data_IF_297066776645
#
_entry.id   IF_297066776645
#
_cell.length_a   1.000
_cell.length_b   1.000
_cell.length_c   1.000
_cell.angle_alpha   90.00
_cell.angle_beta   90.00
_cell.angle_gamma   90.00
#
_symmetry.space_group_name_H-M   'P 1'
#
loop_
_entity.id
_entity.type
_entity.pdbx_description
1 polymer ?
#
# COMPACT_ATOMS: atom_id res chain seq x y z
N UNK A 1 20.65 -37.70 -53.46
CA UNK A 1 21.71 -38.65 -53.21
C UNK A 1 22.23 -37.95 -51.89
N UNK A 2 22.18 -38.59 -50.60
CA UNK A 2 21.45 -39.83 -50.10
C UNK A 2 21.01 -39.56 -48.58
N UNK A 3 20.83 -40.62 -48.21
CA UNK A 3 19.54 -41.03 -46.75
C UNK A 3 20.69 -41.76 -45.80
N UNK A 4 20.07 -41.48 -44.74
CA UNK A 4 20.16 -42.62 -43.26
C UNK A 4 20.13 -41.28 -42.45
N UNK A 5 18.97 -41.67 -41.58
CA UNK A 5 18.13 -42.91 -40.41
C UNK A 5 19.23 -43.19 -39.39
N UNK A 6 19.50 -43.60 -38.00
CA UNK A 6 19.22 -44.50 -36.92
C UNK A 6 18.94 -43.51 -36.03
N UNK A 7 17.64 -43.70 -34.30
CA UNK A 7 17.30 -45.20 -33.73
C UNK A 7 17.95 -45.39 -32.61
N UNK A 8 17.22 -44.65 -31.49
CA UNK A 8 17.38 -45.89 -30.51
C UNK A 8 16.61 -45.51 -29.11
N UNK A 9 15.62 -46.32 -29.42
CA UNK A 9 14.93 -47.25 -28.44
C UNK A 9 16.74 -47.08 -26.62
N UNK A 10 15.75 -46.48 -25.28
CA UNK A 10 14.57 -46.76 -25.14
C UNK A 10 15.15 -47.76 -23.80
N UNK A 11 14.62 -48.04 -22.72
CA UNK A 11 14.84 -48.56 -21.59
C UNK A 11 14.01 -48.05 -20.46
N UNK A 12 13.14 -48.87 -20.18
CA UNK A 12 11.78 -49.14 -18.81
C UNK A 12 12.31 -50.04 -17.85
N UNK A 13 12.31 -49.53 -16.66
CA UNK A 13 12.09 -50.15 -15.37
C UNK A 13 12.67 -49.61 -14.06
N UNK A 14 12.31 -49.54 -13.08
CA UNK A 14 10.63 -50.40 -12.24
C UNK A 14 10.88 -49.77 -11.12
N UNK A 15 9.51 -50.12 -10.70
CA UNK A 15 8.76 -50.21 -9.41
C UNK A 15 9.72 -49.98 -7.88
N UNK A 16 9.02 -49.40 -7.10
CA UNK A 16 8.56 -49.52 -5.63
C UNK A 16 9.44 -48.99 -4.90
N UNK A 17 9.18 -48.21 -3.91
CA UNK A 17 8.92 -47.99 -2.16
C UNK A 17 8.40 -46.91 -1.79
N UNK A 18 7.29 -48.11 -1.03
CA UNK A 18 6.78 -47.20 -0.02
C UNK A 18 7.27 -46.73 1.12
N UNK A 19 6.72 -45.63 1.86
CA UNK A 19 6.67 -44.99 3.29
C UNK A 19 8.37 -44.79 3.46
N UNK A 20 8.31 -43.65 4.13
CA UNK A 20 8.93 -42.91 5.43
C UNK A 20 9.15 -41.79 5.90
N UNK A 21 8.21 -41.16 6.39
CA UNK A 21 8.52 -39.79 7.72
C UNK A 21 8.16 -38.31 6.87
N UNK A 22 7.24 -37.74 7.17
CA UNK A 22 6.95 -36.45 6.96
C UNK A 22 8.30 -35.67 7.87
N UNK A 23 8.69 -34.20 7.03
CA UNK A 23 9.36 -33.62 7.40
C UNK A 23 8.03 -32.42 7.81
N UNK A 24 7.85 -32.11 8.78
CA UNK A 24 6.80 -31.12 9.01
C UNK A 24 7.51 -29.94 8.66
N UNK A 25 7.52 -29.20 7.06
CA UNK A 25 7.53 -28.15 6.39
C UNK A 25 6.90 -27.32 7.37
N UNK A 26 7.53 -26.42 8.37
CA UNK A 26 7.41 -25.49 8.77
C UNK A 26 6.83 -24.07 7.53
N UNK A 27 5.46 -23.99 7.60
CA UNK A 27 4.56 -23.23 6.40
C UNK A 27 4.84 -21.91 7.17
N UNK A 28 6.39 -21.26 6.32
CA UNK A 28 6.92 -19.97 6.83
C UNK A 28 5.34 -19.39 6.20
N UNK A 29 5.08 -18.43 6.86
CA UNK A 29 4.24 -17.51 6.12
C UNK A 29 4.66 -16.53 5.23
N UNK A 30 4.92 -16.64 3.69
CA UNK A 30 4.90 -16.06 2.79
C UNK A 30 4.01 -15.06 2.64
N UNK A 31 4.65 -13.78 3.20
CA UNK A 31 3.49 -13.00 3.05
C UNK A 31 3.81 -12.40 1.64
N UNK A 32 1.88 -13.16 0.89
CA UNK A 32 1.46 -13.07 -0.35
C UNK A 32 1.76 -11.60 -0.51
N UNK A 33 3.41 -11.35 -1.25
CA UNK A 33 3.77 -10.17 -1.97
C UNK A 33 2.40 -10.43 -3.24
N UNK A 34 2.01 -8.86 -3.19
CA UNK A 34 1.31 -8.77 -4.61
C UNK A 34 1.65 -8.89 -5.63
N UNK A 35 1.25 -9.60 -6.71
CA UNK A 35 1.64 -9.71 -7.86
C UNK A 35 1.61 -8.34 -8.19
N UNK A 36 2.21 -7.65 -9.43
CA UNK A 36 2.58 -6.51 -9.98
C UNK A 36 2.36 -6.47 -11.39
N UNK A 37 1.03 -6.03 -12.10
CA UNK A 37 0.32 -6.39 -13.25
C UNK A 37 0.49 -4.68 -13.41
N UNK A 38 1.29 -5.25 -14.95
CA UNK A 38 1.31 -4.14 -15.76
C UNK A 38 -0.06 -3.31 -16.37
N UNK A 39 -0.07 -2.29 -16.08
CA UNK A 39 -1.78 -1.33 -16.54
C UNK A 39 -0.97 0.23 -17.17
N UNK A 40 -1.37 -0.28 -18.47
CA UNK A 40 -0.71 0.94 -19.35
C UNK A 40 -2.29 2.46 -19.45
N UNK A 41 -1.87 3.17 -19.17
CA UNK A 41 -2.90 4.48 -19.45
C UNK A 41 -2.63 5.73 -19.91
N UNK A 42 -2.98 6.07 -20.96
CA UNK A 42 -2.98 6.90 -21.63
C UNK A 42 -3.40 8.10 -21.10
N UNK A 43 -2.55 9.43 -20.73
CA UNK A 43 -3.04 10.52 -20.09
C UNK A 43 -2.40 11.64 -20.72
N UNK A 44 -3.37 12.97 -20.78
CA UNK A 44 -2.08 14.48 -20.95
C UNK A 44 -0.58 14.39 -20.66
N UNK A 45 0.25 14.82 -21.53
CA UNK A 45 1.25 15.39 -21.12
C UNK A 45 1.27 16.22 -19.55
N UNK A 46 0.12 17.25 -19.57
CA UNK A 46 -0.19 18.11 -18.13
C UNK A 46 -0.01 17.54 -17.08
N UNK A 47 -1.45 16.05 -17.43
CA UNK A 47 -1.85 15.45 -15.90
C UNK A 47 -0.87 14.19 -15.82
N UNK A 48 0.40 13.83 -16.32
CA UNK A 48 0.99 13.31 -16.39
C UNK A 48 2.11 13.99 -15.14
N UNK A 49 2.45 15.33 -15.72
CA UNK A 49 3.41 16.28 -14.75
C UNK A 49 2.43 16.66 -13.65
N UNK A 50 1.60 16.77 -13.55
CA UNK A 50 0.99 16.98 -12.37
C UNK A 50 0.41 15.86 -11.53
N UNK A 51 0.70 14.51 -12.07
CA UNK A 51 0.97 13.31 -10.74
C UNK A 51 2.07 12.65 -10.60
N UNK A 52 2.99 13.42 -11.28
CA UNK A 52 4.73 13.05 -10.82
C UNK A 52 4.95 14.35 -9.38
N UNK A 53 4.49 15.41 -10.14
CA UNK A 53 5.02 16.95 -9.17
C UNK A 53 4.01 16.10 -7.44
N UNK A 54 2.72 15.55 -7.73
CA UNK A 54 2.08 15.61 -6.56
C UNK A 54 2.52 13.87 -5.79
N UNK A 55 2.87 12.77 -6.60
CA UNK A 55 3.34 11.88 -6.13
C UNK A 55 4.66 12.60 -5.51
N UNK A 56 5.41 13.03 -5.90
CA UNK A 56 7.25 14.01 -4.82
C UNK A 56 6.12 14.69 -3.57
N UNK A 57 5.53 15.27 -3.93
CA UNK A 57 4.80 16.34 -2.64
C UNK A 57 4.67 15.27 -1.33
N UNK A 58 3.85 14.48 -1.82
CA UNK A 58 3.15 12.59 -0.86
C UNK A 58 5.00 12.26 -0.15
N UNK A 59 5.52 12.51 -1.32
CA UNK A 59 6.94 11.41 -0.95
C UNK A 59 7.47 12.29 0.42
N UNK A 60 7.48 13.19 0.07
CA UNK A 60 8.16 14.47 0.69
C UNK A 60 7.61 14.25 2.24
N UNK A 61 6.49 14.53 2.09
CA UNK A 61 5.53 14.79 3.50
C UNK A 61 5.69 13.58 4.09
N UNK A 62 5.48 12.35 3.73
CA UNK A 62 5.48 10.63 4.03
C UNK A 62 6.98 10.11 3.93
N UNK A 63 7.79 10.14 5.44
CA UNK A 63 9.42 9.56 5.13
C UNK A 63 9.14 8.26 4.75
N UNK A 64 7.81 7.34 5.64
CA UNK A 64 7.90 6.08 5.39
C UNK A 64 6.46 5.60 4.78
N UNK A 65 6.43 4.55 4.05
CA UNK A 65 4.79 4.17 3.55
C UNK A 65 3.44 3.69 4.46
N UNK A 66 2.86 5.04 4.52
CA UNK A 66 1.48 4.63 5.41
C UNK A 66 0.56 3.99 5.08
N UNK A 67 0.55 2.48 6.16
CA UNK A 67 -0.51 1.93 5.75
C UNK A 67 -1.67 2.60 5.80
N UNK A 68 -2.79 2.05 4.65
CA UNK A 68 -4.22 2.50 5.29
C UNK A 68 -4.57 3.11 6.02
N UNK A 69 -4.57 2.15 6.85
CA UNK A 69 -5.41 2.20 8.38
C UNK A 69 -4.98 3.96 9.17
N UNK A 70 -3.49 4.21 8.77
CA UNK A 70 -2.75 4.95 9.31
C UNK A 70 -3.07 6.14 8.96
N UNK A 71 -3.37 6.32 7.45
CA UNK A 71 -3.84 7.19 6.39
C UNK A 71 -4.44 8.48 7.14
N UNK A 72 -3.92 9.56 7.23
CA UNK A 72 -4.82 10.77 7.79
C UNK A 72 -5.15 11.50 6.54
N UNK A 73 -6.82 11.51 6.46
CA UNK A 73 -7.79 12.23 5.34
C UNK A 73 -7.82 13.67 5.69
N UNK A 74 -8.16 14.26 5.08
CA UNK A 74 -8.28 15.83 5.74
C UNK A 74 -9.64 16.05 6.08
N UNK A 75 -10.75 14.95 6.29
CA UNK A 75 -12.01 14.81 7.13
C UNK A 75 -11.62 14.55 8.65
N UNK A 76 -10.78 13.39 8.83
CA UNK A 76 -10.35 13.22 9.88
C UNK A 76 -9.54 14.51 10.98
N UNK A 77 -9.03 15.71 10.32
CA UNK A 77 -8.36 16.68 10.71
C UNK A 77 -9.36 17.51 11.23
N UNK A 78 -10.40 17.52 10.25
CA UNK A 78 -11.42 18.49 10.66
C UNK A 78 -12.17 17.93 11.44
N UNK A 79 -12.50 16.68 11.92
CA UNK A 79 -13.06 15.99 12.67
C UNK A 79 -12.32 16.19 14.74
N UNK A 80 -11.05 15.91 14.16
CA UNK A 80 -10.12 15.61 15.22
C UNK A 80 -10.01 17.46 15.89
N UNK A 81 -9.88 18.28 14.85
CA UNK A 81 -9.75 19.93 15.42
C UNK A 81 -11.14 20.37 16.51
N UNK A 82 -12.73 19.35 15.58
CA UNK A 82 -13.68 19.65 16.18
C UNK A 82 -13.38 19.20 17.87
N UNK A 83 -13.47 17.80 17.67
CA UNK A 83 -13.12 17.44 19.60
C UNK A 83 -12.30 17.71 20.01
N UNK A 84 -11.18 18.08 19.76
CA UNK A 84 -10.47 19.22 20.45
C UNK A 84 -10.63 20.49 20.63
N UNK A 85 -11.65 21.35 20.04
CA UNK A 85 -12.01 22.19 20.50
C UNK A 85 -13.20 22.07 21.30
N UNK A 86 -14.25 21.07 21.10
CA UNK A 86 -15.33 20.64 22.05
C UNK A 86 -14.62 20.44 23.42
N UNK A 87 -13.64 19.98 23.93
CA UNK A 87 -12.95 19.38 24.69
C UNK A 87 -12.26 20.60 25.40
N UNK A 88 -11.90 21.99 24.66
CA UNK A 88 -11.45 23.23 25.28
C UNK A 88 -12.80 23.89 26.31
N UNK A 89 -12.38 24.03 27.30
CA UNK A 89 -12.80 25.15 28.02
C UNK A 89 -13.13 26.42 27.31
N UNK A 90 -13.96 26.70 26.30
CA UNK A 90 -14.38 27.93 25.06
C UNK A 90 -15.71 28.31 25.52
N UNK A 91 -15.76 29.55 25.76
CA UNK A 91 -17.06 30.19 25.50
C UNK A 91 -18.00 30.17 24.63
N UNK A 92 -18.23 29.70 23.72
CA UNK A 92 -18.95 29.71 22.57
C UNK A 92 -20.03 30.60 22.72
N UNK A 93 -20.41 31.54 23.67
CA UNK A 93 -21.78 32.52 23.57
C UNK A 93 -21.08 33.72 22.97
N UNK A 94 -19.45 33.80 23.83
CA UNK A 94 -18.85 35.18 23.71
C UNK A 94 -17.98 34.97 22.14
N UNK A 95 -18.10 33.93 21.50
CA UNK A 95 -16.87 34.10 20.28
C UNK A 95 -17.81 34.24 19.06
N UNK A 96 -17.47 35.83 18.81
CA UNK A 96 -18.08 36.17 17.34
C UNK A 96 -17.46 36.73 15.99
N UNK A 97 -16.05 36.34 16.33
CA UNK A 97 -14.83 36.25 15.36
C UNK A 97 -13.80 35.78 15.40
N UNK A 98 -13.01 35.04 14.78
CA UNK A 98 -11.80 34.52 14.53
C UNK A 98 -10.66 35.14 15.77
N UNK A 99 -10.63 36.28 15.78
CA UNK A 99 -9.77 36.68 17.11
C UNK A 99 -10.03 37.01 18.29
N UNK A 100 -11.27 36.74 18.58
CA UNK A 100 -11.73 36.16 20.00
C UNK A 100 -11.58 35.00 20.14
N UNK A 101 -11.80 33.81 19.42
CA UNK A 101 -11.51 32.43 19.47
C UNK A 101 -10.24 32.40 19.74
N UNK A 102 -8.82 32.96 18.81
CA UNK A 102 -7.88 32.84 19.23
C UNK A 102 -7.39 33.86 20.85
N UNK A 103 -7.87 34.98 21.13
CA UNK A 103 -7.45 34.73 22.49
C UNK A 103 -7.89 34.21 23.66
N UNK A 104 -8.75 33.34 23.27
CA UNK A 104 -9.42 32.40 24.02
C UNK A 104 -8.84 30.79 24.45
N UNK A 105 -7.85 30.64 23.27
CA UNK A 105 -7.31 29.53 23.10
C UNK A 105 -5.37 30.03 22.82
N UNK A 106 -5.60 31.19 23.89
CA UNK A 106 -4.04 31.55 24.13
C UNK A 106 -3.11 31.64 22.74
N UNK A 107 -3.78 31.83 21.37
CA UNK A 107 -2.81 31.72 20.44
C UNK A 107 -2.51 33.29 19.44
#
# INVERSE_FOLDING_TARGET
MGRLKQTGLGDKSGLSQDGMAKPERKTSGRKQTEVLVPINIKIPRASKQWLADKAQQVRDNNTDPVPPKERVYPQHLINLAIALLQDTDIDWSSVRSIQDLERQLDL
#
